data_IF_809484863858
#
_entry.id   IF_809484863858
#
_cell.length_a   1.000
_cell.length_b   1.000
_cell.length_c   1.000
_cell.angle_alpha   90.00
_cell.angle_beta   90.00
_cell.angle_gamma   90.00
#
_symmetry.space_group_name_H-M   'P 1'
#
loop_
_entity.id
_entity.type
_entity.pdbx_description
1 polymer ?
#
# COMPACT_ATOMS: atom_id res chain seq x y z
N UNK A 1 19.02 1.04 -9.25
CA UNK A 1 18.76 2.22 -8.53
C UNK A 1 17.20 2.23 -8.16
N UNK A 2 17.08 2.55 -6.86
CA UNK A 2 15.84 2.02 -5.78
C UNK A 2 15.38 2.97 -5.85
N UNK A 3 13.73 3.42 -5.81
CA UNK A 3 13.02 4.46 -5.90
C UNK A 3 12.12 4.36 -5.08
N UNK A 4 11.53 4.36 -4.12
CA UNK A 4 10.44 4.72 -2.71
C UNK A 4 9.56 5.26 -3.38
N UNK A 5 8.35 4.94 -2.58
CA UNK A 5 7.19 5.91 -2.03
C UNK A 5 6.55 4.84 -0.89
N UNK A 6 6.06 5.91 -0.22
CA UNK A 6 5.54 5.56 1.07
C UNK A 6 4.15 6.25 1.21
N UNK A 7 3.51 5.55 1.66
CA UNK A 7 2.04 5.97 2.42
C UNK A 7 1.75 5.82 3.66
N UNK A 8 1.14 6.47 4.42
CA UNK A 8 1.42 6.32 5.97
C UNK A 8 0.07 6.84 6.25
N UNK A 9 -0.64 6.13 7.65
CA UNK A 9 -1.81 6.13 7.85
C UNK A 9 -2.84 6.07 6.96
N UNK A 10 -2.97 4.81 6.29
CA UNK A 10 -3.88 4.39 5.99
C UNK A 10 -4.72 3.72 6.36
N UNK A 11 -6.36 3.99 6.49
CA UNK A 11 -7.21 2.91 7.51
C UNK A 11 -8.20 1.76 6.73
N UNK A 12 -6.87 0.62 6.49
CA UNK A 12 -6.86 -0.26 6.27
C UNK A 12 -5.63 -1.37 7.15
N UNK A 13 -6.78 -2.89 7.68
CA UNK A 13 -5.62 -3.21 8.78
C UNK A 13 -4.58 -3.71 7.71
N UNK A 14 -3.27 -4.19 8.31
CA UNK A 14 -2.00 -4.93 7.41
C UNK A 14 -2.57 -5.72 7.14
N UNK A 15 -3.16 -6.98 7.56
CA UNK A 15 -3.39 -8.20 6.96
C UNK A 15 -4.14 -8.46 5.61
N UNK A 16 -4.98 -7.14 4.88
CA UNK A 16 -6.18 -7.55 4.07
C UNK A 16 -4.59 -6.50 2.86
N UNK A 17 -3.66 -5.37 3.39
CA UNK A 17 -2.95 -5.26 2.27
C UNK A 17 -2.29 -6.31 2.23
N UNK A 18 -1.59 -6.78 2.92
CA UNK A 18 -0.25 -7.47 2.79
C UNK A 18 -0.67 -9.18 1.91
N UNK A 19 -1.82 -9.41 1.89
CA UNK A 19 -2.66 -10.71 0.99
C UNK A 19 -2.51 -9.53 -0.49
N UNK A 20 -2.98 -8.66 -0.79
CA UNK A 20 -2.48 -7.48 -2.22
C UNK A 20 -1.19 -7.57 -2.59
N UNK A 21 -0.73 -7.52 -1.22
CA UNK A 21 1.13 -7.11 -1.61
C UNK A 21 1.84 -8.41 -2.09
N UNK A 22 1.29 -9.67 -1.43
CA UNK A 22 2.08 -10.91 -1.95
C UNK A 22 1.64 -11.03 -3.90
N UNK A 23 0.58 -10.70 -4.13
CA UNK A 23 -0.25 -10.71 -5.02
C UNK A 23 0.87 -10.07 -6.37
N UNK A 24 1.13 -8.90 -6.02
CA UNK A 24 2.18 -7.96 -6.55
C UNK A 24 3.57 -8.03 -6.83
N UNK A 25 4.09 -8.27 -5.92
CA UNK A 25 5.53 -8.47 -5.13
C UNK A 25 6.16 -9.20 -6.25
N UNK A 26 7.74 -8.71 -6.90
CA UNK A 26 8.34 -9.14 -7.86
C UNK A 26 7.83 -9.23 -9.57
N UNK A 27 6.33 -8.75 -9.45
CA UNK A 27 5.94 -9.07 -11.04
C UNK A 27 6.23 -6.93 -11.71
N UNK A 28 6.44 -6.92 -12.94
CA UNK A 28 6.77 -5.80 -13.03
C UNK A 28 5.92 -4.39 -12.97
N UNK A 29 6.24 -3.46 -13.28
CA UNK A 29 5.46 -2.42 -12.84
C UNK A 29 3.84 -2.45 -13.71
N UNK A 30 4.06 -2.78 -14.64
CA UNK A 30 3.23 -2.66 -15.62
C UNK A 30 2.02 -3.71 -15.61
N UNK A 31 2.88 -4.92 -15.37
CA UNK A 31 2.00 -6.21 -15.06
C UNK A 31 1.12 -5.90 -13.46
N UNK A 32 1.97 -5.49 -12.65
CA UNK A 32 1.26 -5.34 -11.11
C UNK A 32 0.08 -4.29 -11.31
N UNK A 33 0.35 -2.84 -12.25
CA UNK A 33 -0.76 -2.30 -12.03
C UNK A 33 -1.89 -3.02 -12.86
N UNK A 34 -1.59 -3.82 -13.88
CA UNK A 34 -2.77 -4.23 -14.42
C UNK A 34 -3.54 -5.12 -13.14
N UNK A 35 -2.75 -5.98 -12.85
CA UNK A 35 -3.39 -7.12 -12.02
C UNK A 35 -4.12 -6.10 -10.85
N UNK A 36 -3.67 -5.29 -9.89
CA UNK A 36 -4.37 -4.10 -9.05
C UNK A 36 -5.74 -3.77 -9.75
N UNK A 37 -5.85 -3.07 -10.52
CA UNK A 37 -7.00 -2.35 -11.38
C UNK A 37 -8.12 -3.55 -11.52
N UNK A 38 -7.65 -4.93 -11.97
CA UNK A 38 -8.33 -5.80 -11.78
C UNK A 38 -9.33 -6.22 -10.18
N UNK A 39 -8.79 -6.29 -9.47
CA UNK A 39 -9.54 -6.43 -8.05
C UNK A 39 -10.32 -4.50 -7.76
N UNK A 40 -11.68 -5.41 -7.88
CA UNK A 40 -12.47 -3.71 -7.11
C UNK A 40 -12.28 -4.07 -5.65
N UNK A 41 -11.35 -3.52 -4.95
CA UNK A 41 -11.38 -4.13 -3.49
C UNK A 41 -10.37 -2.96 -2.88
N UNK A 42 -10.81 -2.22 -1.91
CA UNK A 42 -10.31 -0.86 -1.53
C UNK A 42 -8.81 -1.11 -1.26
N UNK A 43 -8.07 -2.73 -0.65
CA UNK A 43 -6.41 -2.73 -0.63
C UNK A 43 -6.14 -2.65 -1.98
N UNK A 44 -6.75 -3.53 -2.90
CA UNK A 44 -6.00 -3.02 -4.03
C UNK A 44 -5.94 -1.54 -4.82
N UNK A 45 -7.15 -0.94 -4.83
CA UNK A 45 -6.55 1.11 -4.87
C UNK A 45 -5.95 1.62 -4.22
N UNK A 46 -5.67 1.19 -3.05
CA UNK A 46 -4.27 2.02 -2.11
C UNK A 46 -3.31 1.83 -2.72
N UNK A 47 -3.12 0.16 -2.77
CA UNK A 47 -1.65 -0.18 -3.49
C UNK A 47 -1.24 0.24 -4.73
N UNK A 48 -2.60 0.22 -5.53
CA UNK A 48 -2.41 1.01 -7.17
C UNK A 48 -2.07 2.02 -7.03
N UNK A 49 -2.24 2.95 -5.92
CA UNK A 49 -1.94 4.33 -5.67
C UNK A 49 -0.50 4.86 -5.00
N UNK A 50 -0.17 4.24 -4.35
CA UNK A 50 1.28 3.70 -4.31
C UNK A 50 2.40 2.83 -5.11
N UNK A 51 1.88 2.57 -5.68
CA UNK A 51 2.61 1.72 -7.48
C UNK A 51 2.96 3.02 -7.82
N UNK A 52 1.06 3.67 -8.61
CA UNK A 52 1.14 5.05 -9.16
C UNK A 52 2.35 6.02 -8.80
N UNK A 53 2.34 6.54 -7.58
CA UNK A 53 3.23 6.90 -6.85
C UNK A 53 4.73 6.93 -7.15
N UNK A 54 5.13 5.58 -7.11
CA UNK A 54 6.26 5.30 -6.71
C UNK A 54 6.75 5.36 -8.41
N UNK A 55 5.78 4.99 -9.74
CA UNK A 55 6.65 4.75 -10.86
C UNK A 55 6.78 5.79 -11.24
N UNK A 56 5.49 7.28 -10.72
CA UNK A 56 5.85 8.86 -11.32
C UNK A 56 7.08 9.37 -11.06
N UNK A 57 7.49 8.78 -9.60
CA UNK A 57 8.96 9.20 -8.76
C UNK A 57 9.76 8.90 -9.71
N UNK A 58 9.94 7.52 -9.94
CA UNK A 58 11.18 6.78 -11.19
C UNK A 58 10.87 7.65 -12.44
N UNK A 59 9.85 7.59 -13.00
CA UNK A 59 9.84 8.42 -14.42
C UNK A 59 10.39 9.76 -14.14
N UNK A 60 9.64 10.77 -13.32
CA UNK A 60 9.75 12.20 -13.63
C UNK A 60 11.06 12.41 -12.53
N UNK A 61 11.04 11.47 -11.37
CA UNK A 61 12.62 12.35 -10.81
C UNK A 61 13.69 12.00 -10.96
N UNK A 62 13.70 10.52 -11.43
CA UNK A 62 15.02 9.21 -11.77
C UNK A 62 15.34 9.12 -13.30
N UNK A 63 14.53 9.70 -14.41
CA UNK A 63 13.96 9.19 -15.69
C UNK A 63 14.52 7.99 -15.69
N UNK A 64 13.91 7.15 -15.10
CA UNK A 64 13.70 6.18 -15.43
C UNK A 64 12.87 5.23 -16.36
N UNK A 65 13.13 4.02 -17.05
CA UNK A 65 12.22 3.76 -18.15
C UNK A 65 10.81 2.93 -17.51
N UNK A 66 9.94 3.44 -17.58
CA UNK A 66 8.29 2.39 -17.03
C UNK A 66 8.32 1.37 -17.26
N UNK A 67 9.00 1.08 -18.83
CA UNK A 67 8.51 -0.62 -19.05
C UNK A 67 9.83 -1.52 -18.39
N UNK A 68 10.79 -0.69 -17.87
CA UNK A 68 11.83 -1.31 -17.66
C UNK A 68 12.19 -1.69 -15.70
N UNK A 69 10.58 -0.69 -15.29
CA UNK A 69 10.24 -0.94 -13.67
C UNK A 69 9.67 -2.39 -13.57
N UNK A 70 10.11 -2.59 -12.21
CA UNK A 70 9.50 -4.05 -11.19
C UNK A 70 9.19 -3.57 -10.35
N UNK A 71 8.39 -4.17 -8.95
CA UNK A 71 7.90 -4.09 -7.78
C UNK A 71 9.35 -4.55 -7.49
N UNK A 72 10.36 -4.43 -6.63
CA UNK A 72 11.26 -4.81 -6.01
C UNK A 72 11.18 -5.22 -4.31
N UNK A 73 10.27 -4.26 -3.80
CA UNK A 73 10.13 -4.63 -2.72
C UNK A 73 8.74 -4.06 -2.52
N UNK A 74 8.19 -4.58 -1.60
CA UNK A 74 6.67 -3.69 -0.73
C UNK A 74 6.68 -4.94 0.58
N UNK A 75 6.29 -3.63 1.31
CA UNK A 75 6.09 -3.88 2.56
C UNK A 75 4.59 -3.11 3.10
N UNK A 76 4.28 -3.75 4.77
CA UNK A 76 3.12 -3.41 5.05
C UNK A 76 3.60 -3.17 6.36
N UNK A 77 3.66 -2.10 6.99
CA UNK A 77 4.19 -1.77 8.36
C UNK A 77 2.26 -1.55 9.13
N UNK A 78 2.48 -1.86 10.37
CA UNK A 78 1.30 -1.28 11.57
C UNK A 78 1.85 -0.36 11.75
N UNK A 79 0.51 0.61 11.11
CA UNK A 79 0.51 2.08 12.03
C UNK A 79 -0.38 2.48 13.25
N UNK A 80 -0.13 2.97 13.80
CA UNK A 80 -0.68 3.51 14.92
C UNK A 80 -2.03 3.36 15.06
N UNK A 81 -2.58 2.84 15.88
CA UNK A 81 -4.05 2.19 16.19
C UNK A 81 -4.75 3.33 16.94
N UNK A 82 -5.64 3.47 16.34
CA UNK A 82 -6.41 4.59 17.50
C UNK A 82 -7.84 3.46 17.76
N UNK A 83 -7.47 4.14 19.34
CA UNK A 83 -8.50 3.72 19.90
C UNK A 83 -9.99 4.78 20.62
N UNK A 84 -10.87 4.14 19.83
CA UNK A 84 -11.50 5.01 20.51
C UNK A 84 -12.92 4.25 21.22
N UNK A 85 -12.90 5.06 22.65
CA UNK A 85 -13.81 4.64 23.22
C UNK A 85 -15.16 5.07 23.26
N UNK A 86 -16.35 3.92 22.73
CA UNK A 86 -17.52 4.66 22.65
C UNK A 86 -18.58 4.56 24.09
N UNK A 87 -19.33 5.27 24.77
CA UNK A 87 -20.25 4.67 25.69
C UNK A 87 -21.18 3.64 25.42
N UNK A 88 -20.70 2.64 26.00
CA UNK A 88 -21.35 1.72 25.74
C UNK A 88 -23.61 1.81 26.77
N UNK A 89 -24.33 0.96 26.62
CA UNK A 89 -25.60 1.01 27.48
C UNK A 89 -24.95 0.82 28.86
N UNK A 90 -25.46 1.03 29.83
CA UNK A 90 -25.31 1.10 31.30
C UNK A 90 -23.38 1.10 31.48
N UNK A 91 -23.28 2.32 31.06
CA UNK A 91 -21.63 2.35 31.89
C UNK A 91 -20.93 1.63 30.82
N UNK A 92 -21.15 0.58 30.22
CA UNK A 92 -19.51 -0.44 29.39
C UNK A 92 -19.09 0.79 28.53
N UNK A 93 -17.68 0.45 27.60
CA UNK A 93 -17.38 1.21 26.97
C UNK A 93 -17.00 0.13 25.73
N UNK A 94 -17.62 0.41 24.45
CA UNK A 94 -16.96 -0.62 23.55
C UNK A 94 -15.92 0.19 22.88
N UNK A 95 -15.00 -1.03 23.15
CA UNK A 95 -13.27 -0.21 22.27
C UNK A 95 -13.72 -0.39 20.98
N UNK A 96 -13.56 0.50 19.71
CA UNK A 96 -13.48 0.63 18.37
C UNK A 96 -12.24 0.49 18.65
N UNK A 97 -11.19 -0.50 17.60
CA UNK A 97 -10.02 -0.44 17.03
C UNK A 97 -9.83 -0.06 15.62
N UNK A 98 -9.32 1.18 15.30
CA UNK A 98 -9.12 1.82 13.80
C UNK A 98 -7.73 1.30 13.71
N UNK A 99 -7.31 0.39 13.26
CA UNK A 99 -5.48 0.18 12.66
C UNK A 99 -5.94 0.88 11.14
N UNK A 100 -4.39 1.61 11.10
CA UNK A 100 -4.17 2.02 9.79
C UNK A 100 -2.85 1.00 9.82
N UNK A 101 -1.87 1.51 8.97
CA UNK A 101 -1.04 0.83 8.00
C UNK A 101 0.18 1.38 7.01
N UNK A 102 1.11 1.38 7.05
CA UNK A 102 1.71 2.26 6.51
C UNK A 102 2.30 1.18 4.84
N UNK A 103 2.51 1.64 3.98
CA UNK A 103 2.69 0.91 2.82
C UNK A 103 4.04 1.39 2.48
N UNK A 104 5.05 0.44 2.04
CA UNK A 104 6.14 1.01 1.88
C UNK A 104 6.50 -0.01 0.03
N UNK A 105 6.24 0.81 -1.01
CA UNK A 105 6.92 0.50 -2.19
C UNK A 105 8.45 1.04 -2.85
N UNK A 106 8.96 -0.25 -3.59
CA UNK A 106 10.36 -0.15 -4.26
C UNK A 106 9.86 -0.55 -5.29
N UNK A 107 10.62 0.46 -6.29
CA UNK A 107 10.55 -0.02 -7.55
C UNK A 107 12.17 0.19 -8.22
N UNK A 108 12.28 -0.42 -8.98
CA UNK A 108 13.75 -0.57 -9.72
C UNK A 108 13.51 -0.93 -11.27
N UNK A 109 14.46 -0.66 -11.86
CA UNK A 109 14.62 -0.62 -13.21
C UNK A 109 15.59 -1.99 -13.06
N UNK A 110 15.92 -3.02 -14.33
CA UNK A 110 15.78 -4.44 -14.39
C UNK A 110 16.65 -4.42 -15.34
#
# INVERSE_FOLDING_TARGET
>A
MDVKAIIKGVRISPIKLRLMADVVRGKSANEAKAILNNYNSKPARILEKALDSAIANAVNNNKLDQNKLYVKHISIDMGQTLKRMVPGSRGSTDKNYHRTSHVNIVVAEK
#
